data_IF_414763250039
#
_entry.id   IF_414763250039
#
_cell.length_a   1.000
_cell.length_b   1.000
_cell.length_c   1.000
_cell.angle_alpha   90.00
_cell.angle_beta   90.00
_cell.angle_gamma   90.00
#
_symmetry.space_group_name_H-M   'P 1'
#
loop_
_entity.id
_entity.type
_entity.pdbx_description
1 polymer ?
#
# COMPACT_ATOMS: atom_id res chain seq x y z
N UNK A 1 -14.07 -123.54 -49.35
CA UNK A 1 -15.75 -123.85 -48.92
C UNK A 1 -15.53 -124.08 -47.45
N UNK A 2 -15.74 -123.08 -46.38
CA UNK A 2 -16.90 -122.41 -45.95
C UNK A 2 -16.42 -121.12 -45.16
N UNK A 3 -17.00 -120.21 -45.71
CA UNK A 3 -16.98 -118.55 -45.16
C UNK A 3 -16.77 -118.26 -43.23
N UNK A 4 -16.04 -117.87 -43.13
CA UNK A 4 -15.80 -116.88 -41.52
C UNK A 4 -15.86 -115.34 -42.22
N UNK A 5 -17.46 -115.07 -42.11
CA UNK A 5 -17.72 -113.69 -41.69
C UNK A 5 -17.69 -113.59 -40.57
N UNK A 6 -17.39 -112.29 -40.59
CA UNK A 6 -17.29 -111.48 -38.81
C UNK A 6 -16.45 -110.63 -38.07
N UNK A 7 -15.57 -109.67 -39.11
CA UNK A 7 -15.19 -108.55 -38.96
C UNK A 7 -16.12 -107.25 -39.25
N UNK A 8 -16.58 -106.37 -38.73
CA UNK A 8 -17.42 -105.43 -38.97
C UNK A 8 -16.75 -104.30 -39.00
N UNK A 9 -16.52 -103.91 -40.07
CA UNK A 9 -15.74 -102.96 -40.64
C UNK A 9 -16.68 -101.75 -40.15
N UNK A 10 -16.30 -100.64 -38.66
CA UNK A 10 -16.91 -99.69 -38.44
C UNK A 10 -16.70 -98.66 -39.37
N UNK A 11 -16.81 -98.35 -40.55
CA UNK A 11 -16.80 -97.21 -41.02
C UNK A 11 -17.56 -96.16 -40.43
N UNK A 12 -16.55 -95.01 -39.72
CA UNK A 12 -17.42 -93.97 -39.02
C UNK A 12 -17.17 -93.00 -40.62
N UNK A 13 -18.33 -92.84 -41.07
CA UNK A 13 -19.08 -91.91 -41.86
C UNK A 13 -18.28 -90.66 -41.32
N UNK A 14 -18.14 -89.91 -41.90
CA UNK A 14 -17.87 -88.42 -42.05
C UNK A 14 -19.54 -88.17 -41.86
N UNK A 15 -19.92 -87.21 -40.65
CA UNK A 15 -21.35 -86.74 -40.82
C UNK A 15 -21.00 -85.70 -41.92
N UNK A 16 -20.91 -85.45 -42.95
CA UNK A 16 -21.16 -84.70 -44.17
C UNK A 16 -22.69 -84.68 -44.46
N UNK A 17 -23.07 -83.86 -43.29
CA UNK A 17 -24.34 -83.44 -43.04
C UNK A 17 -24.08 -81.88 -42.66
N UNK A 18 -24.20 -80.61 -43.68
CA UNK A 18 -24.38 -79.37 -42.63
C UNK A 18 -24.99 -79.51 -41.65
N UNK A 19 -24.26 -78.81 -40.67
CA UNK A 19 -25.09 -78.63 -38.93
C UNK A 19 -25.52 -77.69 -39.05
N UNK A 20 -27.27 -77.69 -38.42
CA UNK A 20 -28.06 -77.28 -37.81
C UNK A 20 -27.74 -76.25 -36.86
N UNK A 21 -26.95 -75.64 -36.47
CA UNK A 21 -26.61 -75.07 -35.38
C UNK A 21 -28.06 -73.92 -34.57
N UNK A 22 -28.12 -74.17 -33.39
CA UNK A 22 -28.89 -72.70 -32.97
C UNK A 22 -28.61 -71.77 -32.68
N UNK A 23 -29.04 -70.72 -31.79
CA UNK A 23 -28.63 -69.17 -32.19
C UNK A 23 -27.25 -69.20 -31.08
N UNK A 24 -26.91 -70.18 -30.03
CA UNK A 24 -26.07 -70.35 -29.13
C UNK A 24 -27.05 -70.00 -27.73
N UNK A 25 -26.54 -70.62 -26.74
CA UNK A 25 -26.48 -70.25 -25.24
C UNK A 25 -25.52 -69.75 -24.68
N UNK A 26 -25.52 -68.42 -23.33
CA UNK A 26 -24.45 -68.20 -22.81
C UNK A 26 -24.23 -69.65 -21.27
N UNK A 27 -23.52 -69.94 -21.73
CA UNK A 27 -22.84 -71.28 -20.31
C UNK A 27 -22.49 -70.72 -19.69
N UNK A 28 -21.13 -69.80 -19.61
CA UNK A 28 -20.84 -69.41 -18.32
C UNK A 28 -21.14 -67.56 -18.95
N UNK A 29 -21.13 -66.99 -17.87
CA UNK A 29 -21.30 -65.49 -18.16
C UNK A 29 -19.35 -64.81 -18.18
N UNK A 30 -19.36 -63.82 -18.79
CA UNK A 30 -17.94 -63.05 -18.52
C UNK A 30 -17.61 -62.17 -17.47
N UNK A 31 -17.05 -62.04 -17.72
CA UNK A 31 -16.35 -61.38 -15.93
C UNK A 31 -15.44 -60.45 -15.72
N UNK A 32 -15.30 -59.37 -15.20
CA UNK A 32 -14.52 -58.50 -15.11
C UNK A 32 -12.73 -58.70 -15.71
N UNK A 33 -12.80 -60.11 -15.42
CA UNK A 33 -10.90 -60.56 -15.91
C UNK A 33 -11.25 -62.14 -16.65
N UNK A 34 -12.25 -63.00 -16.73
CA UNK A 34 -12.66 -63.88 -17.30
C UNK A 34 -13.55 -63.93 -18.31
N UNK A 35 -13.06 -64.87 -19.45
CA UNK A 35 -13.84 -64.94 -20.41
C UNK A 35 -14.97 -65.71 -19.94
N UNK A 36 -16.14 -65.37 -20.44
CA UNK A 36 -17.19 -66.32 -20.63
C UNK A 36 -17.56 -67.42 -21.66
N UNK A 37 -18.61 -67.83 -21.74
CA UNK A 37 -18.92 -68.99 -23.11
C UNK A 37 -19.96 -69.12 -23.48
N UNK A 38 -19.96 -69.12 -25.10
CA UNK A 38 -21.36 -69.39 -25.58
C UNK A 38 -21.00 -71.18 -26.27
N UNK A 39 -22.21 -71.32 -26.13
CA UNK A 39 -22.16 -73.04 -26.22
C UNK A 39 -23.15 -72.62 -27.13
N UNK A 40 -22.88 -74.05 -28.54
CA UNK A 40 -24.09 -74.00 -29.54
C UNK A 40 -24.39 -76.08 -29.52
N UNK A 41 -25.37 -75.91 -29.60
CA UNK A 41 -26.33 -77.27 -29.86
C UNK A 41 -26.77 -77.91 -31.39
N UNK A 42 -26.16 -78.29 -32.14
CA UNK A 42 -27.31 -79.00 -33.56
C UNK A 42 -27.78 -79.51 -33.23
N UNK A 43 -29.09 -78.98 -34.06
CA UNK A 43 -30.36 -79.28 -33.49
C UNK A 43 -31.10 -81.04 -33.72
N UNK A 44 -30.14 -81.11 -34.82
CA UNK A 44 -30.22 -82.32 -35.85
C UNK A 44 -29.41 -83.64 -34.97
N UNK A 45 -28.20 -83.53 -34.51
CA UNK A 45 -27.41 -84.62 -34.09
C UNK A 45 -27.00 -84.48 -32.46
N UNK A 46 -27.18 -83.47 -31.87
CA UNK A 46 -26.93 -82.65 -29.98
C UNK A 46 -25.52 -82.67 -30.05
N UNK A 47 -24.56 -82.75 -31.38
CA UNK A 47 -23.34 -82.26 -31.03
C UNK A 47 -23.43 -80.22 -30.57
N UNK A 48 -21.84 -80.49 -29.77
CA UNK A 48 -21.84 -79.15 -29.30
C UNK A 48 -20.74 -78.48 -29.81
N UNK A 49 -20.35 -77.21 -29.92
CA UNK A 49 -19.31 -76.51 -29.86
C UNK A 49 -19.29 -75.32 -28.98
N UNK A 50 -18.09 -74.42 -29.08
CA UNK A 50 -18.14 -73.20 -27.97
C UNK A 50 -17.43 -72.31 -28.38
N UNK A 51 -17.66 -70.89 -28.26
CA UNK A 51 -16.93 -69.73 -28.69
C UNK A 51 -16.71 -69.08 -27.70
N UNK A 52 -15.63 -68.40 -27.37
CA UNK A 52 -15.19 -67.45 -25.92
C UNK A 52 -16.46 -66.12 -26.11
N UNK A 53 -16.56 -65.70 -24.92
CA UNK A 53 -16.69 -64.34 -25.17
C UNK A 53 -16.37 -63.18 -23.92
N UNK A 54 -14.93 -62.01 -24.92
CA UNK A 54 -13.88 -61.53 -24.18
C UNK A 54 -14.38 -61.09 -22.75
N UNK A 55 -13.24 -61.19 -21.95
CA UNK A 55 -13.69 -60.49 -20.41
C UNK A 55 -14.34 -58.73 -20.67
N UNK A 56 -15.10 -58.76 -19.95
CA UNK A 56 -15.86 -57.22 -20.00
C UNK A 56 -15.13 -56.13 -20.09
N UNK A 57 -13.73 -56.39 -19.19
CA UNK A 57 -13.04 -55.89 -18.58
C UNK A 57 -13.54 -54.59 -17.31
N UNK A 58 -12.79 -54.01 -16.83
CA UNK A 58 -13.08 -52.80 -15.63
C UNK A 58 -13.65 -51.60 -16.02
N UNK A 59 -15.10 -51.61 -15.23
CA UNK A 59 -15.64 -50.17 -15.37
C UNK A 59 -15.67 -49.43 -13.90
N UNK A 60 -15.03 -48.59 -13.90
CA UNK A 60 -14.64 -47.74 -12.49
C UNK A 60 -15.71 -46.88 -12.65
N UNK A 61 -15.96 -46.25 -11.17
CA UNK A 61 -16.65 -45.63 -10.94
C UNK A 61 -15.70 -44.05 -10.27
N UNK A 62 -16.78 -43.35 -10.04
CA UNK A 62 -15.86 -42.28 -9.47
C UNK A 62 -14.60 -42.11 -8.58
N UNK A 63 -14.01 -41.17 -8.77
CA UNK A 63 -12.60 -41.14 -7.65
C UNK A 63 -13.32 -41.00 -6.15
N UNK A 64 -13.15 -41.63 -5.01
CA UNK A 64 -13.17 -41.15 -3.65
C UNK A 64 -11.76 -40.83 -3.35
N UNK A 65 -12.06 -39.72 -2.60
CA UNK A 65 -10.13 -38.93 -2.24
C UNK A 65 -10.19 -40.00 -0.56
N UNK A 66 -9.20 -40.51 -0.22
CA UNK A 66 -8.90 -41.48 0.69
C UNK A 66 -8.34 -40.47 1.91
N UNK A 67 -7.30 -39.56 1.45
CA UNK A 67 -6.32 -38.68 2.22
C UNK A 67 -6.26 -37.18 1.33
N UNK A 68 -6.14 -36.58 2.05
CA UNK A 68 -6.34 -35.36 1.23
C UNK A 68 -4.35 -34.63 0.94
N UNK A 69 -3.54 -34.61 -0.10
CA UNK A 69 -2.39 -33.81 -0.08
C UNK A 69 -2.11 -32.79 0.45
N UNK A 70 -1.14 -33.01 1.17
CA UNK A 70 -0.73 -31.30 2.14
C UNK A 70 0.56 -31.39 1.64
N UNK A 71 1.22 -29.69 1.50
CA UNK A 71 2.81 -29.25 1.30
C UNK A 71 3.48 -30.00 1.32
N UNK A 72 4.00 -31.40 2.31
CA UNK A 72 4.96 -31.89 2.41
C UNK A 72 4.48 -33.78 2.26
N UNK A 73 3.38 -34.40 2.24
CA UNK A 73 2.35 -35.49 2.23
C UNK A 73 1.53 -35.51 1.00
N UNK A 74 2.34 -36.75 -0.04
CA UNK A 74 1.19 -36.74 -1.19
C UNK A 74 -0.21 -37.36 -0.17
N UNK A 75 -1.11 -37.16 -0.88
CA UNK A 75 -2.74 -37.57 -0.79
C UNK A 75 -2.65 -39.09 -1.29
N UNK A 76 -3.70 -39.59 -1.25
CA UNK A 76 -4.23 -40.62 -2.09
C UNK A 76 -5.70 -40.82 -2.11
N UNK A 77 -6.37 -41.54 -3.78
CA UNK A 77 -8.01 -41.87 -3.79
C UNK A 77 -7.79 -43.07 -4.67
N UNK A 78 -9.07 -43.68 -4.28
CA UNK A 78 -9.27 -45.11 -5.23
C UNK A 78 -11.03 -44.82 -6.01
N UNK A 79 -11.10 -45.86 -7.13
CA UNK A 79 -12.47 -45.86 -7.23
C UNK A 79 -12.78 -47.51 -7.48
N UNK A 80 -13.67 -47.76 -7.44
CA UNK A 80 -13.99 -49.37 -7.43
C UNK A 80 -14.82 -49.80 -8.47
N UNK A 81 -14.47 -50.57 -9.24
CA UNK A 81 -14.98 -51.46 -10.59
C UNK A 81 -16.39 -51.46 -10.01
N UNK A 82 -17.19 -50.82 -10.96
CA UNK A 82 -18.95 -51.22 -10.77
C UNK A 82 -19.83 -53.01 -11.13
N UNK A 83 -18.54 -53.41 -12.05
CA UNK A 83 -18.81 -54.80 -12.69
C UNK A 83 -18.10 -55.79 -11.33
N UNK A 84 -17.60 -55.80 -10.33
CA UNK A 84 -16.51 -56.50 -9.73
C UNK A 84 -15.71 -56.00 -8.69
N UNK A 85 -14.99 -56.44 -7.74
CA UNK A 85 -14.54 -56.26 -6.53
C UNK A 85 -13.24 -56.18 -6.65
N UNK A 86 -12.84 -55.10 -7.71
CA UNK A 86 -11.55 -54.38 -7.85
C UNK A 86 -11.53 -52.92 -7.52
N UNK A 87 -10.16 -52.77 -7.18
CA UNK A 87 -10.03 -51.43 -6.69
C UNK A 87 -8.76 -50.70 -7.34
N UNK A 88 -8.74 -49.26 -8.27
CA UNK A 88 -8.19 -48.92 -8.22
C UNK A 88 -7.64 -47.78 -7.40
N UNK A 89 -6.09 -47.48 -6.95
CA UNK A 89 -5.72 -46.89 -6.20
C UNK A 89 -4.75 -45.60 -6.94
N UNK A 90 -4.95 -44.93 -6.71
CA UNK A 90 -3.58 -43.83 -7.05
C UNK A 90 -3.03 -42.68 -5.78
N UNK A 91 -1.96 -42.25 -5.95
CA UNK A 91 -1.96 -41.52 -4.84
C UNK A 91 -2.13 -39.47 -5.69
N UNK A 92 -2.17 -38.62 -4.78
CA UNK A 92 -2.33 -37.50 -5.21
C UNK A 92 -1.10 -36.71 -5.16
N UNK A 93 -0.40 -35.81 -5.91
CA UNK A 93 0.83 -35.37 -5.24
C UNK A 93 0.54 -34.61 -4.30
N UNK A 94 1.74 -33.95 -3.94
CA UNK A 94 1.93 -32.56 -2.77
C UNK A 94 1.31 -31.49 -3.32
N UNK A 95 0.32 -31.27 -2.44
CA UNK A 95 -0.57 -29.64 -2.27
C UNK A 95 0.68 -28.80 -2.45
N UNK A 96 0.82 -27.58 -3.45
CA UNK A 96 1.60 -26.45 -3.39
C UNK A 96 1.18 -25.41 -2.62
N UNK A 97 0.32 -25.55 -1.93
CA UNK A 97 -0.66 -24.87 -1.28
C UNK A 97 -0.05 -24.65 -0.02
N UNK A 98 0.35 -23.68 0.87
CA UNK A 98 0.86 -23.70 2.23
C UNK A 98 -0.35 -22.73 3.05
N UNK A 99 -0.63 -23.39 4.02
CA UNK A 99 -1.67 -22.77 5.36
C UNK A 99 -0.45 -22.33 5.89
N UNK A 100 -0.63 -20.50 6.12
CA UNK A 100 0.55 -20.22 7.40
C UNK A 100 -0.28 -19.65 8.29
N UNK A 101 0.50 -19.58 9.55
CA UNK A 101 -0.15 -19.01 10.68
C UNK A 101 -0.03 -17.49 10.90
N UNK A 102 -0.36 -17.20 12.19
CA UNK A 102 -0.08 -16.11 12.57
C UNK A 102 1.37 -15.04 12.14
N UNK A 103 1.19 -13.84 11.96
CA UNK A 103 2.47 -12.99 11.76
C UNK A 103 3.10 -12.85 13.03
N UNK A 104 4.37 -12.63 12.80
CA UNK A 104 5.57 -12.91 14.03
C UNK A 104 6.38 -11.61 13.30
N UNK A 105 6.59 -10.73 14.21
CA UNK A 105 7.52 -9.44 13.93
C UNK A 105 8.84 -10.10 14.39
N UNK A 106 10.23 -10.30 13.28
CA UNK A 106 11.02 -10.33 13.55
C UNK A 106 11.99 -9.39 13.62
N UNK A 107 11.79 -8.53 13.14
CA UNK A 107 13.04 -6.99 13.77
C UNK A 107 11.70 -5.71 13.61
N UNK A 108 11.90 -5.66 14.94
CA UNK A 108 11.28 -4.17 15.06
C UNK A 108 11.51 -3.21 14.18
N UNK A 109 10.50 -2.27 13.40
CA UNK A 109 11.04 -1.21 12.63
C UNK A 109 11.04 0.08 13.71
N UNK A 110 12.24 0.93 12.83
CA UNK A 110 12.72 1.80 13.62
C UNK A 110 12.56 3.51 13.19
N UNK A 111 12.69 4.21 13.35
CA UNK A 111 12.41 5.81 13.05
C UNK A 111 12.61 5.78 11.49
N UNK A 112 14.00 5.41 11.50
CA UNK A 112 14.74 5.44 10.03
C UNK A 112 14.52 4.14 9.23
N UNK A 113 14.79 2.83 10.10
CA UNK A 113 14.98 1.68 9.32
C UNK A 113 13.56 0.58 9.50
N UNK A 114 13.48 -0.46 8.37
CA UNK A 114 12.45 -0.77 8.11
C UNK A 114 12.27 -1.99 9.25
N UNK A 115 11.32 -2.83 9.57
CA UNK A 115 11.34 -4.20 10.30
C UNK A 115 11.28 -4.57 9.84
N UNK A 116 10.83 -5.83 9.70
CA UNK A 116 10.11 -7.84 9.02
C UNK A 116 8.97 -8.08 10.15
N UNK A 117 8.17 -8.72 9.36
CA UNK A 117 7.32 -9.84 10.37
C UNK A 117 7.78 -11.10 8.96
N UNK A 118 7.46 -12.63 9.78
CA UNK A 118 7.34 -13.33 9.11
C UNK A 118 6.48 -14.80 9.98
N UNK A 119 5.87 -15.38 8.97
CA UNK A 119 4.70 -16.64 9.42
C UNK A 119 5.62 -18.03 9.06
N UNK A 120 4.90 -19.19 9.66
CA UNK A 120 5.33 -20.25 8.99
C UNK A 120 4.02 -21.26 8.84
N UNK A 121 4.96 -21.89 7.97
CA UNK A 121 3.42 -22.92 7.48
C UNK A 121 3.27 -23.89 8.93
N UNK A 122 2.04 -24.16 8.82
CA UNK A 122 1.24 -25.04 10.06
C UNK A 122 1.50 -26.16 9.85
N UNK A 123 1.54 -26.95 8.33
CA UNK A 123 1.65 -28.02 8.35
C UNK A 123 2.64 -28.53 9.13
N UNK A 124 2.42 -29.78 10.02
CA UNK A 124 3.87 -30.52 10.78
C UNK A 124 4.70 -31.08 9.32
N UNK A 125 5.82 -30.77 9.71
CA UNK A 125 7.25 -31.26 8.26
C UNK A 125 7.38 -30.20 7.63
N UNK A 126 6.44 -28.94 7.50
CA UNK A 126 7.10 -27.84 6.48
C UNK A 126 8.19 -26.80 6.97
N UNK A 127 8.93 -26.98 6.26
CA UNK A 127 9.52 -25.48 6.76
C UNK A 127 9.32 -24.33 5.86
N UNK A 128 8.88 -24.03 5.15
CA UNK A 128 8.45 -23.00 4.57
C UNK A 128 7.81 -21.53 4.98
N UNK A 129 8.60 -20.49 5.06
CA UNK A 129 8.37 -19.26 5.65
C UNK A 129 8.20 -18.14 4.59
N UNK A 130 6.96 -17.30 5.39
CA UNK A 130 6.66 -16.32 4.61
C UNK A 130 7.14 -14.90 5.32
N UNK A 131 7.97 -14.05 4.44
CA UNK A 131 8.84 -12.78 5.14
C UNK A 131 8.17 -11.45 4.59
N UNK A 132 8.18 -10.68 5.51
CA UNK A 132 7.67 -9.23 4.52
C UNK A 132 8.06 -8.07 5.49
N UNK A 133 8.99 -7.51 4.70
CA UNK A 133 8.72 -6.11 5.03
C UNK A 133 7.95 -5.14 5.52
N UNK A 134 8.04 -4.42 6.80
CA UNK A 134 7.41 -3.20 7.85
C UNK A 134 7.79 -1.93 7.40
N UNK A 135 6.94 -1.00 7.12
CA UNK A 135 7.79 0.31 7.13
C UNK A 135 8.28 1.03 7.77
N UNK A 136 9.66 2.02 7.83
CA UNK A 136 10.38 2.86 9.10
C UNK A 136 9.17 3.25 9.65
N UNK A 137 9.36 3.61 10.94
CA UNK A 137 8.40 4.17 11.69
C UNK A 137 8.33 5.58 11.39
N UNK A 138 8.98 6.22 10.97
CA UNK A 138 9.12 7.36 10.51
C UNK A 138 9.49 8.53 12.05
N UNK A 139 10.04 9.68 11.90
CA UNK A 139 10.05 10.44 13.03
C UNK A 139 8.78 11.43 13.31
N UNK A 140 8.72 11.03 14.27
CA UNK A 140 7.18 11.72 15.43
C UNK A 140 7.97 13.29 16.15
N UNK A 141 7.78 14.03 15.13
CA UNK A 141 9.33 15.64 15.72
C UNK A 141 8.53 16.79 16.54
N UNK A 142 9.16 17.34 17.38
CA UNK A 142 8.55 17.98 18.41
C UNK A 142 8.10 19.15 17.79
N UNK A 143 8.03 20.26 18.15
CA UNK A 143 7.74 21.14 17.26
C UNK A 143 9.43 22.31 17.11
N UNK A 144 9.09 23.04 16.25
CA UNK A 144 10.16 23.74 15.98
C UNK A 144 10.68 24.92 17.06
N UNK A 145 11.85 24.53 17.69
CA UNK A 145 12.95 25.19 18.79
C UNK A 145 13.69 26.37 18.18
N UNK A 146 13.99 27.49 18.60
CA UNK A 146 15.05 29.00 18.26
C UNK A 146 16.25 28.12 19.19
N UNK A 147 17.41 28.12 18.23
CA UNK A 147 18.53 27.54 18.72
C UNK A 147 18.97 29.15 19.81
N UNK A 148 19.40 28.72 20.92
CA UNK A 148 19.63 29.87 21.73
C UNK A 148 20.99 30.91 21.13
N UNK A 149 21.03 31.95 21.04
CA UNK A 149 22.25 32.61 20.31
C UNK A 149 22.30 32.80 19.28
N UNK A 150 21.35 32.07 18.24
CA UNK A 150 21.72 31.83 16.47
C UNK A 150 19.69 32.11 16.27
N UNK A 151 19.43 32.70 16.19
CA UNK A 151 17.95 33.23 15.58
C UNK A 151 17.70 33.14 14.16
N UNK A 152 18.78 33.07 13.47
CA UNK A 152 18.69 32.26 12.60
C UNK A 152 18.48 30.96 11.80
N UNK A 153 18.39 29.73 12.71
CA UNK A 153 18.40 28.30 13.14
C UNK A 153 17.40 27.92 14.29
N UNK A 154 16.35 26.93 13.78
CA UNK A 154 15.65 26.45 14.51
C UNK A 154 15.94 24.79 14.49
N UNK A 155 15.70 24.13 15.72
CA UNK A 155 15.92 22.34 15.94
C UNK A 155 14.47 21.67 16.22
N UNK A 156 14.33 20.69 15.80
CA UNK A 156 13.18 19.45 16.54
C UNK A 156 13.91 18.56 17.04
N UNK A 157 13.16 17.99 17.83
CA UNK A 157 13.56 16.79 18.37
C UNK A 157 12.37 15.35 18.14
N UNK A 158 13.18 14.35 17.41
CA UNK A 158 12.16 12.88 17.57
C UNK A 158 11.85 12.42 19.19
N UNK A 159 10.55 12.36 19.32
CA UNK A 159 10.44 11.91 20.53
C UNK A 159 10.72 10.35 20.63
N UNK A 160 11.01 9.70 19.69
CA UNK A 160 11.09 8.45 19.78
C UNK A 160 12.22 7.90 19.90
N UNK A 161 13.37 8.69 19.09
CA UNK A 161 14.71 8.24 18.44
C UNK A 161 15.78 9.54 19.34
N UNK A 162 14.89 10.40 19.30
CA UNK A 162 16.05 11.88 19.88
C UNK A 162 16.94 12.61 18.99
N UNK A 163 15.95 11.95 17.69
CA UNK A 163 17.24 12.41 16.51
C UNK A 163 16.89 14.19 16.37
N UNK A 164 17.70 14.77 16.29
CA UNK A 164 17.28 16.38 16.09
C UNK A 164 17.57 16.87 14.38
N UNK A 165 17.03 17.41 13.97
CA UNK A 165 16.82 18.34 12.71
C UNK A 165 16.43 19.46 13.36
N UNK A 166 17.77 20.22 12.20
CA UNK A 166 17.89 21.76 12.10
C UNK A 166 17.41 22.18 10.66
N UNK A 167 16.78 23.96 10.65
CA UNK A 167 16.17 23.89 9.43
C UNK A 167 17.36 25.61 9.51
N UNK A 168 17.41 26.15 8.74
CA UNK A 168 17.52 27.69 8.69
C UNK A 168 16.86 28.28 8.61
N UNK A 169 16.13 29.04 9.41
CA UNK A 169 14.98 30.37 9.44
C UNK A 169 15.12 31.29 7.82
N UNK A 170 15.11 31.16 6.98
CA UNK A 170 15.32 32.46 5.92
C UNK A 170 14.13 33.80 5.97
N UNK A 171 15.31 34.20 6.63
CA UNK A 171 14.95 35.88 6.84
C UNK A 171 14.83 36.07 5.34
N UNK A 172 13.71 35.94 4.54
CA UNK A 172 13.85 36.70 3.37
C UNK A 172 14.85 37.75 3.39
N UNK A 173 15.68 37.95 3.39
CA UNK A 173 16.36 39.33 2.97
C UNK A 173 16.21 39.69 1.41
N UNK A 174 15.16 39.00 1.15
CA UNK A 174 14.93 39.93 -0.04
C UNK A 174 14.93 41.48 -0.03
N UNK A 175 15.86 42.30 -0.25
CA UNK A 175 16.11 43.56 -0.47
C UNK A 175 15.02 44.26 -1.59
N UNK A 176 14.07 43.52 -1.90
CA UNK A 176 13.04 43.67 -2.74
C UNK A 176 13.01 45.20 -1.87
N UNK A 177 12.97 46.06 -2.66
CA UNK A 177 12.74 47.58 -2.24
C UNK A 177 11.19 47.38 -2.09
N UNK A 178 10.64 47.50 -1.17
CA UNK A 178 9.08 47.93 -0.86
C UNK A 178 8.63 49.09 -1.53
N UNK A 179 8.63 49.38 -2.62
CA UNK A 179 8.03 49.98 -3.45
C UNK A 179 6.93 51.00 -3.17
N UNK A 180 6.62 50.92 -1.94
CA UNK A 180 5.49 51.94 -1.10
C UNK A 180 6.30 53.10 -0.77
N UNK A 181 5.19 54.19 -1.23
CA UNK A 181 5.31 56.02 -0.64
C UNK A 181 6.57 56.05 0.80
N UNK A 182 6.18 54.70 1.66
CA UNK A 182 6.50 54.86 2.83
C UNK A 182 8.27 55.67 2.65
N UNK A 183 8.66 56.63 3.55
CA UNK A 183 9.67 56.48 4.40
C UNK A 183 9.79 56.50 5.90
N UNK A 184 11.02 55.94 6.40
CA UNK A 184 11.50 56.55 7.46
C UNK A 184 13.00 57.42 7.62
N UNK A 185 12.21 58.38 8.59
CA UNK A 185 12.99 59.52 8.78
C UNK A 185 14.07 59.72 10.03
N UNK A 186 14.81 59.57 9.92
CA UNK A 186 15.85 60.17 11.26
C UNK A 186 15.22 61.17 11.87
N UNK A 187 15.88 61.35 13.44
CA UNK A 187 15.84 62.64 13.75
C UNK A 187 16.36 64.01 12.96
N UNK A 188 17.15 64.01 12.19
CA UNK A 188 17.56 65.09 11.06
C UNK A 188 16.35 65.26 9.77
N UNK A 189 15.19 64.60 10.00
CA UNK A 189 14.58 64.01 8.81
C UNK A 189 15.14 63.62 7.80
N UNK A 190 16.08 63.31 7.35
CA UNK A 190 16.52 62.58 6.34
C UNK A 190 16.07 61.41 6.32
N UNK A 191 15.88 60.14 5.01
CA UNK A 191 14.99 59.58 4.30
C UNK A 191 16.04 58.37 4.62
N UNK A 192 15.80 57.58 5.67
CA UNK A 192 16.79 56.41 5.69
C UNK A 192 16.17 54.96 5.33
N UNK A 193 15.04 54.98 5.30
CA UNK A 193 14.50 53.62 4.97
C UNK A 193 15.35 52.60 4.04
N UNK A 194 15.99 53.39 2.92
CA UNK A 194 17.14 52.42 2.68
C UNK A 194 18.75 52.43 2.66
N UNK A 195 18.71 52.79 4.03
CA UNK A 195 19.99 52.48 4.63
C UNK A 195 20.16 51.46 5.24
N UNK A 196 20.74 50.52 5.01
CA UNK A 196 20.79 49.10 5.69
C UNK A 196 21.37 48.97 6.49
N UNK A 197 22.59 50.08 7.06
CA UNK A 197 23.08 49.90 8.13
C UNK A 197 22.11 50.54 9.38
N UNK A 198 21.07 51.15 8.93
CA UNK A 198 20.25 52.29 9.98
C UNK A 198 19.09 51.14 10.12
N UNK A 199 18.57 50.51 9.46
CA UNK A 199 17.17 50.52 8.86
C UNK A 199 17.10 48.72 8.38
N UNK A 200 16.92 48.00 9.29
CA UNK A 200 16.82 46.25 9.13
C UNK A 200 14.98 46.38 8.61
N UNK A 201 14.74 45.82 7.47
CA UNK A 201 13.24 45.46 7.04
C UNK A 201 13.52 43.84 7.10
N UNK A 202 12.57 43.05 7.62
CA UNK A 202 11.76 41.89 7.61
C UNK A 202 10.82 42.01 7.35
N UNK A 203 10.43 40.38 6.56
CA UNK A 203 9.05 40.70 6.42
C UNK A 203 8.82 38.89 6.47
N UNK A 204 7.83 38.88 7.66
CA UNK A 204 7.58 37.16 8.63
C UNK A 204 6.34 36.69 8.38
N UNK A 205 6.17 35.74 7.67
CA UNK A 205 4.51 35.50 7.22
C UNK A 205 3.91 36.71 6.67
N UNK A 206 2.77 37.68 7.45
CA UNK A 206 1.71 38.84 6.78
C UNK A 206 2.15 39.85 7.82
N UNK A 207 3.41 39.83 8.77
CA UNK A 207 4.31 40.88 9.37
C UNK A 207 5.51 41.66 9.34
N UNK A 208 5.41 42.83 8.43
CA UNK A 208 6.38 43.34 8.08
C UNK A 208 6.95 44.09 9.18
N UNK A 209 8.13 43.91 9.68
CA UNK A 209 9.41 44.61 10.59
C UNK A 209 9.65 45.93 10.18
N UNK A 210 9.78 46.97 10.77
CA UNK A 210 10.78 47.77 10.06
C UNK A 210 11.57 48.33 11.62
N UNK A 211 12.86 47.97 11.59
CA UNK A 211 13.84 47.93 12.89
C UNK A 211 14.43 49.34 12.55
N UNK A 212 14.72 50.58 13.44
CA UNK A 212 15.59 51.60 13.52
C UNK A 212 16.87 51.19 14.57
N UNK A 213 17.80 51.84 14.00
CA UNK A 213 18.52 51.79 15.11
C UNK A 213 18.49 53.08 15.79
N UNK A 214 18.12 54.20 15.87
CA UNK A 214 17.82 55.13 16.23
C UNK A 214 16.79 55.26 17.35
N UNK A 215 16.99 56.41 18.21
CA UNK A 215 16.38 56.07 19.86
C UNK A 215 15.04 56.88 19.52
N UNK A 216 15.16 57.98 18.50
CA UNK A 216 14.02 58.36 17.85
C UNK A 216 13.90 58.36 16.02
N UNK A 217 12.85 58.27 15.68
CA UNK A 217 12.59 57.71 14.51
C UNK A 217 11.10 57.72 13.72
N UNK A 218 10.74 58.57 12.77
CA UNK A 218 9.54 58.43 12.04
C UNK A 218 9.17 57.52 11.10
N UNK A 219 8.12 56.55 10.78
CA UNK A 219 7.38 56.19 9.69
C UNK A 219 6.06 57.50 9.31
N UNK A 220 6.67 57.45 7.58
CA UNK A 220 5.83 58.38 7.43
C UNK A 220 5.14 58.25 6.20
N UNK A 221 4.36 58.53 5.23
CA UNK A 221 3.74 58.32 4.15
C UNK A 221 2.20 58.63 3.90
N UNK A 222 1.67 58.30 2.97
CA UNK A 222 -0.26 58.04 2.67
C UNK A 222 -0.55 56.87 2.87
N UNK A 223 -1.84 56.73 3.63
CA UNK A 223 -2.71 55.43 3.56
C UNK A 223 -2.69 54.55 2.61
N UNK A 224 -2.57 54.47 1.34
CA UNK A 224 -2.81 53.95 0.31
C UNK A 224 -1.43 53.48 0.41
N UNK A 225 -0.30 54.21 1.19
CA UNK A 225 0.65 52.91 0.92
C UNK A 225 1.18 52.24 1.96
N UNK A 226 0.04 52.32 2.74
CA UNK A 226 0.26 50.92 4.16
C UNK A 226 -0.32 50.20 3.70
N UNK A 227 -2.12 50.46 3.08
CA UNK A 227 -2.75 49.66 2.76
C UNK A 227 -2.51 48.72 1.52
N UNK A 228 -1.42 49.18 0.46
CA UNK A 228 -1.15 48.60 -0.67
C UNK A 228 0.26 47.68 -0.17
N UNK A 229 0.48 47.58 1.48
CA UNK A 229 0.82 46.42 1.27
C UNK A 229 0.30 45.26 1.58
N UNK A 230 -1.11 45.38 2.05
CA UNK A 230 -1.68 44.03 1.60
C UNK A 230 -1.73 43.25 0.01
N UNK A 231 -1.37 44.09 -0.98
CA UNK A 231 -0.55 43.50 -2.39
C UNK A 231 0.33 42.38 -1.92
N UNK A 232 1.26 42.73 -1.42
CA UNK A 232 2.68 42.40 -0.81
C UNK A 232 2.24 40.90 0.48
N UNK A 233 1.02 40.88 0.73
CA UNK A 233 0.28 39.77 1.42
C UNK A 233 0.50 40.03 3.06
N UNK A 234 0.78 41.35 2.95
CA UNK A 234 0.98 41.74 4.48
C UNK A 234 -0.25 43.09 5.42
N UNK A 235 0.01 42.05 6.23
CA UNK A 235 -1.66 42.57 7.34
C UNK A 235 -0.98 42.98 8.62
N UNK A 236 0.01 43.40 9.02
CA UNK A 236 0.84 43.80 10.21
C UNK A 236 2.03 44.54 9.77
N UNK A 237 2.25 45.77 10.30
CA UNK A 237 3.12 46.47 10.49
C UNK A 237 3.92 46.75 11.69
N UNK A 238 4.84 46.31 11.89
CA UNK A 238 5.94 46.30 13.25
C UNK A 238 7.20 47.64 13.23
N UNK A 239 7.02 48.87 14.05
CA UNK A 239 7.69 49.98 13.37
C UNK A 239 8.37 49.91 14.85
N UNK A 240 10.21 49.40 15.27
CA UNK A 240 10.69 49.32 16.47
C UNK A 240 11.87 50.56 16.34
N UNK A 241 12.26 51.27 17.10
CA UNK A 241 13.29 52.02 17.50
C UNK A 241 14.32 50.95 18.48
N UNK A 242 15.06 51.75 19.40
CA UNK A 242 15.62 51.07 20.60
C UNK A 242 15.31 51.35 21.39
N UNK A 243 14.16 51.85 22.03
CA UNK A 243 13.63 52.34 23.44
C UNK A 243 12.13 51.92 22.82
N UNK A 244 11.30 51.74 21.65
CA UNK A 244 10.14 51.35 21.34
C UNK A 244 9.48 50.82 20.51
N UNK A 245 8.73 49.64 20.47
CA UNK A 245 7.96 48.92 19.39
C UNK A 245 6.75 49.79 19.24
N UNK A 246 5.85 49.71 18.61
CA UNK A 246 4.84 50.35 17.79
C UNK A 246 4.06 49.09 16.87
N UNK A 247 3.27 48.32 16.53
CA UNK A 247 2.56 47.36 15.98
C UNK A 247 1.00 48.19 15.30
N UNK A 248 1.19 47.96 14.64
CA UNK A 248 0.27 48.64 13.43
C UNK A 248 -0.89 47.50 12.57
N UNK A 249 -1.89 47.40 12.38
CA UNK A 249 -3.05 46.92 11.54
C UNK A 249 -3.41 47.55 10.79
N UNK A 250 -3.13 46.90 9.49
CA UNK A 250 -3.39 47.16 8.25
C UNK A 250 -5.42 47.54 8.00
N UNK A 251 -5.88 46.78 8.83
CA UNK A 251 -7.03 46.60 8.79
C UNK A 251 -7.70 47.92 9.72
N UNK A 252 -7.09 48.22 10.77
CA UNK A 252 -7.33 49.09 11.82
C UNK A 252 -6.67 50.72 10.95
N UNK A 253 -6.25 50.59 10.18
CA UNK A 253 -5.23 51.86 9.54
C UNK A 253 -6.47 52.23 8.28
N UNK A 254 -7.02 50.73 7.25
CA UNK A 254 -7.79 51.74 6.48
C UNK A 254 -9.46 51.93 6.49
N UNK A 255 -9.65 52.00 8.20
CA UNK A 255 -10.78 52.73 8.50
C UNK A 255 -10.66 54.30 8.98
N UNK A 256 -9.58 55.15 8.92
CA UNK A 256 -9.32 56.02 9.47
C UNK A 256 -9.34 57.17 8.01
N UNK A 257 -9.46 56.70 7.15
CA UNK A 257 -9.67 57.68 5.68
C UNK A 257 -9.06 57.76 4.33
N UNK A 258 -9.08 58.34 3.36
CA UNK A 258 -8.81 58.21 2.03
C UNK A 258 -7.41 57.86 1.72
N UNK A 259 -7.45 57.53 0.81
CA UNK A 259 -5.82 56.49 0.17
C UNK A 259 -4.86 57.78 0.21
N UNK A 260 -5.03 59.40 0.04
CA UNK A 260 -3.74 60.21 0.05
C UNK A 260 -4.30 60.81 1.19
N UNK A 261 -4.75 60.50 2.40
CA UNK A 261 -4.39 61.18 3.85
C UNK A 261 -3.11 60.72 4.29
N UNK A 262 -2.31 61.50 4.45
CA UNK A 262 -0.63 61.27 4.95
C UNK A 262 -1.19 61.27 6.36
N UNK A 263 -0.17 60.16 6.84
CA UNK A 263 -0.01 59.76 8.30
C UNK A 263 1.60 59.87 8.93
N UNK A 264 1.62 60.18 10.30
CA UNK A 264 3.00 59.89 11.31
C UNK A 264 2.87 59.15 12.24
N UNK A 265 3.73 57.94 12.03
CA UNK A 265 3.75 57.00 13.54
C UNK A 265 5.51 57.39 13.95
N UNK A 266 5.26 58.35 15.00
CA UNK A 266 6.96 58.87 15.43
C UNK A 266 7.12 58.21 16.76
N UNK A 267 8.44 57.74 16.89
CA UNK A 267 8.65 57.26 17.86
C UNK A 267 9.53 58.30 18.41
N UNK A 268 9.97 58.78 20.00
CA UNK A 268 10.57 59.64 20.20
C UNK A 268 11.54 59.02 21.83
N UNK A 269 12.41 58.17 21.98
CA UNK A 269 12.78 57.66 23.32
C UNK A 269 11.69 56.26 23.55
N UNK A 270 10.71 56.07 24.60
CA UNK A 270 10.28 55.25 24.50
C UNK A 270 8.55 55.43 24.61
N UNK A 271 8.10 56.66 23.95
CA UNK A 271 7.16 57.05 23.46
C UNK A 271 6.54 56.87 21.92
N UNK A 272 5.71 56.53 21.94
CA UNK A 272 4.67 56.50 20.17
C UNK A 272 3.48 57.69 20.14
N UNK A 273 3.49 58.04 18.56
CA UNK A 273 2.58 58.98 18.32
C UNK A 273 2.24 58.40 17.17
N UNK A 274 0.89 58.44 16.94
CA UNK A 274 0.25 58.02 15.38
C UNK A 274 -0.45 58.79 14.99
N UNK A 275 -0.18 59.75 13.98
CA UNK A 275 -1.31 61.00 13.67
C UNK A 275 -1.68 60.52 12.12
N UNK A 276 -2.95 60.51 11.96
CA UNK A 276 -3.72 60.22 10.91
C UNK A 276 -4.26 62.07 9.99
N UNK A 277 -3.81 62.10 9.48
CA UNK A 277 -4.70 63.52 8.50
C UNK A 277 -4.83 64.76 9.56
N UNK A 278 -3.41 64.92 10.56
CA UNK A 278 -4.04 65.72 11.87
C UNK A 278 -4.31 65.46 13.06
N UNK A 279 -4.87 63.98 13.02
CA UNK A 279 -5.57 63.93 14.31
C UNK A 279 -4.86 62.21 15.19
N UNK A 280 -4.93 62.68 16.37
CA UNK A 280 -4.27 61.70 17.20
C UNK A 280 -4.59 60.36 17.34
N UNK A 281 -4.44 59.33 16.81
CA UNK A 281 -4.86 57.84 16.35
C UNK A 281 -4.11 57.00 17.45
N UNK A 282 -3.48 57.67 18.33
CA UNK A 282 -2.38 56.89 19.15
C UNK A 282 -2.68 55.65 19.57
N UNK A 283 -4.00 55.11 20.09
CA UNK A 283 -4.82 54.22 20.65
C UNK A 283 -4.84 53.21 20.08
N UNK A 284 -4.39 52.83 18.46
CA UNK A 284 -4.52 51.79 17.83
C UNK A 284 -3.17 51.29 17.60
N UNK A 285 -2.42 52.03 18.30
CA UNK A 285 -0.68 51.01 18.22
C UNK A 285 -1.05 49.86 19.62
N UNK A 286 -0.32 48.88 19.27
CA UNK A 286 -0.49 47.60 20.08
C UNK A 286 1.50 47.70 20.76
#
# INVERSE_FOLDING_TARGET
MVDHCGTTFCHTLPAAGEHTWNEGVVTKEATCTADGVRTFTCSACGDTRTEAIEALGHEYGEWVIDRDATCVEQGSKHRDCIRGDDTQTEAIPVSKTHTFGEWVIIKEPTCTEKGEKQRSCTVSGCVVTETQELPALGHQWSSWTPVEGDSSREYRICAVCDAVEYRDVSHSSDNSTISTGLRVLDPAQADILQNAQLVQLNQISDVLYIDVTHETASLQGVLSDLTGLRSERIETVVFSTERCTSTLSLSDVAALGAGNTPFTLRHSGSTASFIVGGADHTALLR
#
